data_IF_342213172762
#
_entry.id   IF_342213172762
#
_cell.length_a   1.000
_cell.length_b   1.000
_cell.length_c   1.000
_cell.angle_alpha   90.00
_cell.angle_beta   90.00
_cell.angle_gamma   90.00
#
_symmetry.space_group_name_H-M   'P 1'
#
loop_
_entity.id
_entity.type
_entity.pdbx_description
1 polymer ?
#
# COMPACT_ATOMS: atom_id res chain seq x y z
N UNK A 1 -7.55 -22.23 -3.86
CA UNK A 1 -7.53 -21.06 -4.13
C UNK A 1 -7.88 -19.89 -4.31
N UNK A 2 -8.96 -19.43 -3.56
CA UNK A 2 -9.73 -18.26 -4.24
C UNK A 2 -8.97 -17.23 -3.78
N UNK A 3 -7.96 -16.64 -4.35
CA UNK A 3 -7.20 -15.22 -4.37
C UNK A 3 -8.41 -14.33 -4.83
N UNK A 4 -8.78 -13.81 -3.74
CA UNK A 4 -9.32 -12.24 -3.93
C UNK A 4 -8.80 -11.44 -5.01
N UNK A 5 -10.07 -11.37 -6.33
CA UNK A 5 -9.65 -10.08 -7.29
C UNK A 5 -9.12 -8.61 -7.14
N UNK A 6 -9.48 -8.66 -5.72
CA UNK A 6 -8.96 -7.32 -4.95
C UNK A 6 -7.64 -7.21 -4.59
N UNK A 7 -6.77 -8.41 -3.97
CA UNK A 7 -6.00 -8.57 -3.57
C UNK A 7 -4.80 -8.91 -4.55
N UNK A 8 -5.09 -9.56 -6.06
CA UNK A 8 -4.57 -9.63 -7.50
C UNK A 8 -4.51 -8.22 -7.69
N UNK A 9 -5.42 -7.33 -7.87
CA UNK A 9 -5.41 -5.96 -8.20
C UNK A 9 -4.46 -5.14 -7.72
N UNK A 10 -4.43 -4.99 -6.21
CA UNK A 10 -3.58 -4.50 -5.46
C UNK A 10 -2.13 -4.99 -5.59
N UNK A 11 -2.00 -6.52 -5.33
CA UNK A 11 -0.70 -6.91 -6.37
C UNK A 11 0.13 -6.22 -7.49
N UNK A 12 -0.65 -6.53 -7.88
CA UNK A 12 -0.55 -5.13 -9.56
C UNK A 12 0.15 -4.06 -9.45
N UNK A 13 -0.88 -2.88 -8.80
CA UNK A 13 -1.10 -1.85 -8.54
C UNK A 13 0.58 -1.33 -7.59
N UNK A 14 0.76 -2.30 -6.66
CA UNK A 14 1.94 -2.44 -5.58
C UNK A 14 2.84 -3.05 -6.86
N UNK A 15 3.27 -3.51 -7.55
CA UNK A 15 4.20 -4.12 -8.85
C UNK A 15 4.46 -2.56 -9.75
N UNK A 16 3.63 -2.13 -10.50
CA UNK A 16 3.12 -0.99 -10.76
C UNK A 16 4.45 0.08 -10.44
N UNK A 17 3.92 0.37 -9.36
CA UNK A 17 4.59 1.40 -8.62
C UNK A 17 6.44 0.88 -8.37
N UNK A 18 6.29 -0.08 -7.85
CA UNK A 18 7.72 -0.51 -7.97
C UNK A 18 8.92 -0.68 -8.71
N UNK A 19 7.91 -0.87 -10.05
CA UNK A 19 8.71 -0.88 -11.64
C UNK A 19 8.88 0.43 -11.68
N UNK A 20 7.81 1.41 -11.29
CA UNK A 20 8.15 2.87 -11.68
C UNK A 20 9.17 3.47 -11.08
N UNK A 21 9.02 3.21 -9.75
CA UNK A 21 10.20 3.39 -8.99
C UNK A 21 12.21 3.11 -9.31
N UNK A 22 11.60 1.57 -9.97
CA UNK A 22 13.10 1.24 -10.36
C UNK A 22 13.64 2.02 -11.46
N UNK A 23 12.66 2.07 -12.58
CA UNK A 23 13.08 2.70 -13.62
C UNK A 23 13.76 3.93 -13.34
N UNK A 24 13.02 5.21 -12.82
CA UNK A 24 13.78 6.18 -11.81
C UNK A 24 14.93 6.20 -11.75
N UNK A 25 15.47 5.01 -10.47
CA UNK A 25 16.55 4.83 -9.94
C UNK A 25 17.54 4.77 -11.30
N UNK A 26 17.32 3.60 -12.15
CA UNK A 26 18.50 3.22 -13.05
C UNK A 26 18.28 4.65 -14.11
N UNK A 27 17.82 5.19 -14.56
CA UNK A 27 17.80 6.90 -14.85
C UNK A 27 18.64 7.63 -13.91
N UNK A 28 18.88 7.07 -12.53
CA UNK A 28 19.41 8.21 -11.58
C UNK A 28 18.48 9.52 -11.30
N UNK A 29 17.01 9.18 -11.59
CA UNK A 29 16.17 10.67 -11.41
C UNK A 29 16.08 10.09 -9.75
N UNK A 30 16.19 10.75 -9.30
CA UNK A 30 15.48 11.11 -7.76
C UNK A 30 13.96 11.47 -7.29
N UNK A 31 13.33 10.69 -6.88
CA UNK A 31 11.88 10.69 -7.19
C UNK A 31 10.91 10.36 -6.16
N UNK A 32 9.32 10.87 -5.81
CA UNK A 32 9.08 11.05 -4.78
C UNK A 32 7.29 10.73 -5.82
N UNK A 33 6.90 9.93 -4.28
CA UNK A 33 5.13 9.62 -4.77
C UNK A 33 4.50 10.61 -6.04
N UNK A 34 5.06 11.81 -6.22
CA UNK A 34 3.81 12.07 -6.47
C UNK A 34 4.80 12.58 -7.96
N UNK A 35 5.91 12.18 -8.08
CA UNK A 35 6.42 12.33 -10.00
C UNK A 35 6.27 10.43 -10.56
N UNK A 36 6.48 9.67 -9.52
CA UNK A 36 5.83 8.24 -9.46
C UNK A 36 4.31 8.26 -10.34
N UNK A 37 3.55 9.04 -9.46
CA UNK A 37 1.88 9.31 -9.74
C UNK A 37 2.03 10.28 -11.16
N UNK A 38 2.46 11.20 -11.39
CA UNK A 38 2.39 11.53 -12.53
C UNK A 38 3.18 10.75 -13.90
N UNK A 39 3.84 10.14 -13.90
CA UNK A 39 4.47 9.15 -14.93
C UNK A 39 3.26 7.96 -15.40
N UNK A 40 2.60 7.76 -14.20
CA UNK A 40 1.46 6.44 -14.24
C UNK A 40 0.26 7.20 -14.69
N UNK A 41 -0.12 8.77 -14.54
CA UNK A 41 -1.21 9.05 -15.29
C UNK A 41 -0.90 9.71 -16.64
N UNK A 42 0.22 9.88 -17.32
CA UNK A 42 0.95 9.80 -18.31
C UNK A 42 0.80 8.88 -18.95
N UNK A 43 0.80 7.56 -18.90
CA UNK A 43 0.70 5.83 -19.26
C UNK A 43 -0.73 5.37 -18.81
N UNK A 44 -1.29 6.17 -18.34
CA UNK A 44 -2.88 5.83 -18.70
C UNK A 44 -3.97 6.40 -19.32
N UNK A 45 -3.14 7.10 -19.68
CA UNK A 45 -3.73 8.44 -20.81
C UNK A 45 -3.18 7.39 -22.51
N UNK A 46 -2.32 6.86 -22.19
CA UNK A 46 -2.00 6.00 -23.56
C UNK A 46 -2.95 4.40 -23.37
N UNK A 47 -3.14 4.32 -22.59
CA UNK A 47 -3.72 2.84 -22.20
C UNK A 47 -5.40 2.90 -23.08
N UNK A 48 -5.48 2.00 -24.27
CA UNK A 48 -6.84 2.01 -24.77
C UNK A 48 -7.83 1.58 -23.76
N UNK A 49 -9.20 1.89 -24.12
CA UNK A 49 -10.05 1.93 -23.25
C UNK A 49 -10.65 -0.01 -23.51
N UNK A 50 -10.17 -1.10 -24.14
CA UNK A 50 -10.46 -1.79 -24.14
C UNK A 50 -9.48 -3.05 -23.04
N UNK A 51 -8.33 -2.16 -22.21
CA UNK A 51 -7.39 -2.73 -21.67
C UNK A 51 -8.19 -2.50 -20.22
N UNK A 52 -9.56 -3.08 -19.78
CA UNK A 52 -9.85 -2.46 -18.71
C UNK A 52 -8.92 -3.08 -17.32
N UNK A 53 -8.38 -4.15 -17.11
CA UNK A 53 -7.67 -4.72 -15.97
C UNK A 53 -6.32 -3.49 -16.01
N UNK A 54 -5.39 -3.54 -17.13
CA UNK A 54 -4.66 -2.60 -17.22
C UNK A 54 -4.69 -1.01 -16.05
N UNK A 55 -6.17 -0.12 -17.06
CA UNK A 55 -6.51 0.73 -16.25
C UNK A 55 -6.88 0.66 -15.09
N UNK A 56 -7.37 -0.14 -14.82
CA UNK A 56 -8.04 -0.37 -13.16
C UNK A 56 -6.58 -0.32 -12.27
N UNK A 57 -5.34 -1.38 -13.04
CA UNK A 57 -4.27 -1.19 -11.77
C UNK A 57 -3.51 0.19 -11.66
N UNK A 58 -3.54 0.30 -12.66
CA UNK A 58 -2.91 1.83 -12.90
C UNK A 58 -3.40 2.94 -11.97
N UNK A 59 -5.09 2.64 -12.00
CA UNK A 59 -6.04 4.34 -11.38
C UNK A 59 -5.70 3.42 -10.09
N UNK A 60 -5.86 2.46 -9.51
CA UNK A 60 -5.21 1.77 -7.94
C UNK A 60 -3.74 2.50 -7.17
N UNK A 61 -3.01 2.65 -8.55
CA UNK A 61 -1.21 2.42 -7.97
C UNK A 61 -1.63 4.17 -7.50
N UNK A 62 -2.22 4.77 -8.94
CA UNK A 62 -2.04 6.33 -8.83
C UNK A 62 -2.79 6.74 -7.12
N UNK A 63 -4.15 6.28 -6.90
CA UNK A 63 -4.68 6.69 -5.85
C UNK A 63 -4.13 5.94 -4.74
N UNK A 64 -3.16 5.02 -4.35
CA UNK A 64 -2.37 4.50 -3.23
C UNK A 64 -1.16 5.77 -3.24
N UNK A 65 -0.69 5.73 -4.16
CA UNK A 65 0.59 7.40 -3.91
C UNK A 65 0.06 8.56 -4.00
N UNK A 66 -1.08 8.80 -4.24
CA UNK A 66 -1.70 10.30 -3.61
C UNK A 66 -2.42 10.14 -2.37
N UNK A 67 -2.63 8.78 -1.15
CA UNK A 67 -3.25 8.69 -0.32
C UNK A 67 -4.81 9.03 -0.32
N UNK A 68 -5.24 8.85 -1.39
CA UNK A 68 -6.51 8.82 -1.86
C UNK A 68 -7.21 7.34 -1.14
N UNK A 69 -6.39 6.24 -0.84
CA UNK A 69 -7.49 5.13 -0.36
C UNK A 69 -7.75 5.71 1.49
N UNK A 70 -8.82 6.27 1.94
CA UNK A 70 -8.85 6.23 3.37
C UNK A 70 -8.73 4.20 3.72
N UNK A 71 -7.37 4.36 4.16
CA UNK A 71 -7.43 2.71 4.62
C UNK A 71 -8.19 2.26 5.72
N UNK A 72 -9.16 1.67 5.25
CA UNK A 72 -10.31 0.86 6.17
C UNK A 72 -9.57 -0.33 6.69
N UNK A 73 -8.55 -0.89 6.12
CA UNK A 73 -8.07 -2.26 6.25
C UNK A 73 -6.68 -1.99 7.37
N UNK A 74 -6.17 -0.68 7.81
CA UNK A 74 -4.97 -0.52 8.47
C UNK A 74 -5.65 -0.35 10.14
N UNK A 75 -7.01 -0.01 10.29
CA UNK A 75 -7.09 0.45 11.84
C UNK A 75 -7.71 -1.37 12.93
N UNK A 76 -7.47 -2.12 11.55
CA UNK A 76 -8.27 -3.19 12.60
C UNK A 76 -6.79 -4.37 13.45
N UNK A 77 -5.49 -4.23 12.73
CA UNK A 77 -4.93 -5.01 13.66
C UNK A 77 -3.76 -4.56 14.42
N UNK A 78 -3.47 -2.96 14.92
CA UNK A 78 -2.90 -2.16 16.26
C UNK A 78 -4.06 -2.26 17.86
N UNK A 79 -5.57 -3.10 17.18
CA UNK A 79 -6.07 -2.73 18.55
C UNK A 79 -6.19 -3.88 19.23
N UNK A 80 -5.33 -4.99 18.76
CA UNK A 80 -5.32 -6.25 19.26
C UNK A 80 -4.00 -6.36 20.19
N UNK A 81 -2.65 -6.25 20.37
CA UNK A 81 -1.23 -6.45 20.30
C UNK A 81 -1.45 -5.18 21.98
N UNK A 82 -2.19 -4.15 22.49
CA UNK A 82 -1.91 -3.46 23.82
C UNK A 82 -2.79 -3.41 24.75
N UNK A 83 -3.23 -4.83 24.94
CA UNK A 83 -4.16 -5.06 26.20
C UNK A 83 -3.62 -6.42 26.80
N UNK A 84 -2.87 -6.97 26.33
CA UNK A 84 -1.97 -8.25 27.24
C UNK A 84 -0.76 -7.61 28.09
N UNK A 85 0.03 -6.60 27.67
CA UNK A 85 1.27 -6.37 28.05
C UNK A 85 0.80 -5.31 29.06
N UNK A 86 -0.25 -5.58 30.12
CA UNK A 86 -0.46 -4.65 31.07
C UNK A 86 -1.13 -5.24 32.03
N UNK A 87 -1.24 -7.02 32.50
CA UNK A 87 -1.36 -7.50 33.08
C UNK A 87 -0.35 -8.18 33.75
N UNK A 88 0.70 -8.26 33.35
CA UNK A 88 1.98 -9.40 33.72
C UNK A 88 2.51 -8.34 34.31
N UNK A 89 2.21 -6.85 34.93
CA UNK A 89 3.52 -6.46 35.95
C UNK A 89 3.19 -5.84 37.08
N UNK A 90 2.11 -6.27 37.24
CA UNK A 90 1.32 -6.08 39.30
C UNK A 90 1.05 -7.52 39.67
N UNK A 91 2.09 -8.09 39.78
CA UNK A 91 2.12 -9.41 40.59
C UNK A 91 3.37 -9.52 41.19
N UNK A 92 4.46 -8.97 41.10
CA UNK A 92 5.88 -8.82 41.84
C UNK A 92 5.76 -7.43 42.59
N UNK A 93 4.88 -7.03 43.31
CA UNK A 93 5.28 -6.30 44.37
C UNK A 93 4.19 -6.27 45.58
N UNK A 94 3.72 -7.39 45.56
CA UNK A 94 2.85 -8.04 46.78
C UNK A 94 4.22 -9.51 47.45
N UNK A 95 5.48 -9.34 47.30
CA UNK A 95 6.23 -10.26 48.04
C UNK A 95 7.30 -9.48 49.15
N UNK A 96 7.50 -8.44 49.27
CA UNK A 96 8.20 -7.58 50.14
C UNK A 96 6.98 -6.50 50.83
N UNK A 97 6.29 -6.95 51.52
CA UNK A 97 5.93 -5.80 52.82
C UNK A 97 5.48 -7.20 53.76
#
# INVERSE_FOLDING_TARGET
MNTNEADILYGEACRIIGEKAFAFAQEGIETNKAIIANSLREELRQVKESRIQERKSLILAIQLLEGSIENESVAKNDSKAQKDNISAAREEKEKHR
#
